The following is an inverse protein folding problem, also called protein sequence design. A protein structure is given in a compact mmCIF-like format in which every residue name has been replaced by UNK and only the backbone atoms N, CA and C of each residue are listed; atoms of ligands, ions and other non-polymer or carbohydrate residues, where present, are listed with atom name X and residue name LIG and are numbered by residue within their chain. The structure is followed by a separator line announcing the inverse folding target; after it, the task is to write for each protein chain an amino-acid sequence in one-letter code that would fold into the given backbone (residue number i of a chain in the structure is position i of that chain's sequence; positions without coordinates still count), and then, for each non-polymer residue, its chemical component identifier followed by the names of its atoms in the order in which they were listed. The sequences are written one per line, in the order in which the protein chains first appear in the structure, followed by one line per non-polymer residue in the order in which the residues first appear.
data_IF_115022769716
#
_entry.id   IF_115022769716
#
_cell.length_a   1.000
_cell.length_b   1.000
_cell.length_c   1.000
_cell.angle_alpha   90.00
_cell.angle_beta   90.00
_cell.angle_gamma   90.00
#
_symmetry.space_group_name_H-M   'P 1'
#
loop_
_entity.id
_entity.type
_entity.pdbx_description
1 polymer ?
#
# COMPACT_ATOMS: atom_id res chain seq x y z
N UNK A 1 -6.31 -4.47 -18.45
CA UNK A 1 -5.75 -4.31 -19.46
C UNK A 1 -3.88 -4.43 -19.27
N UNK A 2 -3.06 -5.51 -20.10
CA UNK A 2 -1.89 -5.80 -19.99
C UNK A 2 -0.95 -5.15 -19.37
N UNK A 3 -0.90 -3.52 -19.50
CA UNK A 3 -0.62 -2.75 -18.82
C UNK A 3 -0.28 -2.65 -16.89
N UNK A 4 -1.14 -3.16 -16.49
CA UNK A 4 -1.80 -3.20 -15.12
C UNK A 4 -1.24 -4.60 -14.66
N UNK A 5 -0.49 -5.53 -15.28
CA UNK A 5 -0.40 -6.96 -14.52
C UNK A 5 1.02 -7.35 -15.46
N UNK A 6 2.01 -8.06 -14.19
CA UNK A 6 3.16 -8.39 -14.90
C UNK A 6 3.57 -10.13 -14.01
N UNK A 7 4.09 -10.50 -14.69
CA UNK A 7 4.57 -11.98 -15.02
C UNK A 7 6.32 -12.05 -14.90
N UNK A 8 6.99 -11.28 -14.96
CA UNK A 8 8.07 -10.83 -15.79
C UNK A 8 8.63 -11.40 -13.97
N UNK A 9 10.16 -12.13 -14.16
CA UNK A 9 10.83 -12.63 -12.97
C UNK A 9 11.55 -11.40 -11.81
N UNK A 10 11.66 -10.53 -12.56
CA UNK A 10 12.57 -9.49 -12.36
C UNK A 10 11.59 -8.29 -11.20
N UNK A 11 10.23 -8.34 -11.63
CA UNK A 11 8.80 -8.02 -10.62
C UNK A 11 8.69 -8.39 -9.69
N UNK A 12 8.40 -10.00 -9.59
CA UNK A 12 7.84 -10.84 -9.06
C UNK A 12 8.98 -11.15 -7.85
N UNK A 13 10.09 -10.82 -8.26
CA UNK A 13 11.27 -10.74 -7.05
C UNK A 13 11.64 -9.21 -6.37
N UNK A 14 11.23 -8.41 -6.96
CA UNK A 14 10.93 -7.20 -6.41
C UNK A 14 10.04 -7.31 -4.98
N UNK A 15 8.68 -8.09 -5.92
CA UNK A 15 7.88 -8.07 -4.81
C UNK A 15 7.57 -9.29 -3.75
N UNK A 16 8.66 -10.13 -3.81
CA UNK A 16 8.88 -11.04 -3.22
C UNK A 16 9.68 -10.89 -1.64
N UNK A 17 10.17 -10.18 -1.39
CA UNK A 17 11.19 -9.51 -0.99
C UNK A 17 10.93 -8.36 -0.30
N UNK A 18 10.68 -7.90 1.53
CA UNK A 18 11.23 -6.90 2.25
C UNK A 18 12.47 -6.96 2.62
N UNK A 19 12.77 -5.55 3.40
CA UNK A 19 13.96 -5.37 4.10
C UNK A 19 14.21 -6.73 5.87
N UNK A 20 13.44 -7.78 5.73
CA UNK A 20 13.75 -8.69 6.67
C UNK A 20 14.43 -9.68 6.02
N UNK A 21 14.75 -10.17 7.32
CA UNK A 21 16.05 -11.73 6.56
C UNK A 21 15.84 -12.78 6.14
N UNK A 22 14.33 -13.10 5.79
CA UNK A 22 13.58 -14.52 5.33
C UNK A 22 14.08 -14.22 3.63
N UNK A 23 13.97 -15.76 2.97
CA UNK A 23 14.65 -15.72 1.89
C UNK A 23 13.12 -15.14 0.76
N UNK A 24 13.68 -15.18 -0.49
CA UNK A 24 12.96 -13.93 -1.26
C UNK A 24 11.60 -15.39 -1.63
N UNK A 25 10.44 -14.68 -1.29
CA UNK A 25 9.52 -15.94 -1.69
C UNK A 25 8.24 -15.21 -3.19
N UNK A 26 8.55 -14.94 -4.14
CA UNK A 26 7.69 -14.23 -5.66
C UNK A 26 6.78 -15.03 -5.43
N UNK A 27 5.92 -14.04 -5.65
CA UNK A 27 4.58 -14.04 -6.19
C UNK A 27 4.28 -14.47 -7.34
N UNK A 28 3.58 -15.46 -8.10
CA UNK A 28 3.34 -15.97 -8.91
C UNK A 28 2.50 -14.81 -10.44
N UNK A 29 2.31 -13.57 -9.85
CA UNK A 29 2.15 -11.99 -11.05
C UNK A 29 1.91 -10.98 -9.79
N UNK A 30 2.07 -10.09 -10.59
CA UNK A 30 2.12 -8.69 -9.83
C UNK A 30 0.81 -8.09 -10.62
N UNK A 31 -0.33 -7.16 -10.04
CA UNK A 31 -1.15 -6.46 -10.19
C UNK A 31 -1.13 -4.96 -9.92
N UNK A 32 -1.28 -4.16 -10.26
CA UNK A 32 -1.40 -2.83 -9.89
C UNK A 32 -2.57 -2.35 -9.83
N UNK A 33 -3.99 -2.48 -9.34
CA UNK A 33 -5.09 -1.80 -9.27
C UNK A 33 -4.58 -0.27 -9.02
N UNK A 34 -6.04 0.37 -9.67
CA UNK A 34 -6.05 1.95 -9.65
C UNK A 34 -7.32 2.47 -8.68
N UNK A 35 -8.48 1.33 -8.56
CA UNK A 35 -9.46 2.16 -8.29
C UNK A 35 -9.57 0.88 -7.52
N UNK A 36 -11.14 1.37 -6.60
CA UNK A 36 -11.33 0.40 -5.39
C UNK A 36 -12.38 -1.16 -6.24
N UNK A 37 -13.08 -0.76 -7.42
CA UNK A 37 -13.50 -1.70 -7.92
C UNK A 37 -12.82 -2.52 -8.60
N UNK A 38 -11.58 -2.09 -9.13
CA UNK A 38 -10.61 -3.17 -9.39
C UNK A 38 -10.20 -4.14 -8.53
N UNK A 39 -9.37 -3.69 -7.40
CA UNK A 39 -9.65 -4.37 -6.08
C UNK A 39 -10.19 -5.69 -5.79
N UNK A 40 -11.43 -5.09 -5.63
CA UNK A 40 -12.65 -5.82 -5.68
C UNK A 40 -12.92 -7.42 -5.89
N UNK A 41 -13.18 -6.25 -8.13
CA UNK A 41 -13.37 -7.88 -8.41
C UNK A 41 -12.05 -9.09 -8.86
N UNK A 42 -10.70 -8.14 -8.55
CA UNK A 42 -9.96 -9.32 -8.27
C UNK A 42 -10.09 -10.07 -7.12
N UNK A 43 -10.11 -9.44 -6.08
CA UNK A 43 -10.26 -9.89 -4.64
C UNK A 43 -11.06 -11.10 -4.53
N UNK A 44 -12.42 -10.47 -5.76
CA UNK A 44 -13.53 -11.81 -5.60
C UNK A 44 -12.82 -12.79 -6.18
N UNK A 45 -12.46 -12.59 -7.28
CA UNK A 45 -11.81 -13.68 -8.49
C UNK A 45 -10.63 -14.68 -7.71
N UNK A 46 -9.42 -13.89 -7.07
CA UNK A 46 -9.16 -14.79 -6.10
C UNK A 46 -9.64 -15.67 -4.97
N UNK A 47 -10.66 -15.29 -4.78
CA UNK A 47 -11.39 -16.01 -3.70
C UNK A 47 -12.05 -17.06 -4.21
N UNK A 48 -12.42 -17.13 -5.45
CA UNK A 48 -13.16 -17.94 -6.06
C UNK A 48 -12.14 -18.95 -6.83
N UNK A 49 -11.40 -18.60 -7.18
CA UNK A 49 -10.23 -19.65 -7.37
C UNK A 49 -9.70 -20.09 -6.28
N UNK A 50 -9.40 -19.58 -5.29
CA UNK A 50 -8.33 -19.99 -4.37
C UNK A 50 -6.87 -19.60 -4.36
N UNK A 51 -6.89 -18.70 -5.20
CA UNK A 51 -5.70 -18.29 -5.33
C UNK A 51 -5.10 -16.85 -4.06
N UNK A 52 -4.51 -17.27 -3.18
CA UNK A 52 -3.50 -16.42 -2.04
C UNK A 52 -3.38 -15.15 -2.76
N UNK A 53 -3.75 -14.03 -1.98
CA UNK A 53 -3.68 -12.75 -2.44
C UNK A 53 -2.56 -12.07 -1.24
N UNK A 54 -1.63 -11.45 -1.75
CA UNK A 54 -0.14 -10.78 -1.06
C UNK A 54 -0.40 -9.30 -1.33
N UNK A 55 -1.12 -8.56 -0.19
CA UNK A 55 -1.26 -6.69 -0.31
C UNK A 55 0.52 -6.54 -0.19
N UNK A 56 0.91 -5.61 -1.01
CA UNK A 56 1.89 -4.79 -1.22
C UNK A 56 2.21 -3.29 -1.32
N UNK A 57 2.37 -2.44 -0.59
CA UNK A 57 2.41 -1.29 -0.50
C UNK A 57 4.04 -0.71 -0.80
N UNK A 58 4.93 -0.43 -0.13
CA UNK A 58 6.25 0.47 -0.49
C UNK A 58 7.62 -0.74 -0.36
N UNK A 59 6.99 -2.02 0.28
CA UNK A 59 8.21 -3.35 0.42
C UNK A 59 9.24 -3.37 1.35
N UNK A 60 8.62 -2.08 2.31
CA UNK A 60 10.14 -1.77 3.69
C UNK A 60 9.34 -2.33 4.93
N UNK A 61 8.99 -3.44 4.92
CA UNK A 61 8.21 -4.18 5.60
C UNK A 61 9.67 -5.13 6.79
N UNK A 62 9.91 -5.51 8.19
CA UNK A 62 10.46 -5.92 8.85
C UNK A 62 10.06 -7.45 8.88
N UNK A 63 9.23 -7.75 8.52
CA UNK A 63 8.57 -8.97 9.10
C UNK A 63 8.08 -9.92 8.10
N UNK A 64 8.73 -9.62 6.92
CA UNK A 64 8.62 -10.77 5.85
C UNK A 64 6.90 -10.83 5.50
N UNK A 65 6.10 -9.66 5.35
CA UNK A 65 4.90 -9.53 5.31
C UNK A 65 4.35 -9.61 3.61
N UNK A 66 5.09 -9.26 3.20
CA UNK A 66 5.17 -9.16 1.38
C UNK A 66 5.74 -11.21 0.82
N UNK A 67 6.10 -11.45 1.33
CA UNK A 67 6.42 -12.95 1.07
C UNK A 67 5.42 -13.81 0.48
N UNK A 68 5.23 -14.44 -0.37
CA UNK A 68 4.35 -15.28 -1.01
C UNK A 68 4.59 -16.50 -0.89
N UNK A 69 4.75 -17.31 0.41
CA UNK A 69 5.50 -18.44 0.60
C UNK A 69 4.72 -19.42 -0.03
N UNK A 70 3.06 -19.04 -0.16
CA UNK A 70 2.58 -19.94 -1.05
C UNK A 70 2.09 -19.85 -2.34
N UNK A 71 2.49 -18.75 -3.30
CA UNK A 71 2.59 -17.96 -4.04
C UNK A 71 1.38 -17.25 -4.41
N UNK A 72 0.49 -16.75 -5.82
CA UNK A 72 -0.29 -16.34 -5.53
C UNK A 72 0.11 -14.99 -6.47
N UNK A 73 -1.35 -13.95 -6.37
CA UNK A 73 -1.25 -12.62 -6.72
C UNK A 73 -0.86 -11.96 -5.54
N UNK A 74 0.46 -10.75 -6.06
CA UNK A 74 0.35 -9.86 -5.67
C UNK A 74 -0.35 -8.42 -5.86
N UNK A 75 -0.88 -8.00 -5.08
CA UNK A 75 -1.72 -6.53 -5.19
C UNK A 75 -0.78 -5.59 -4.56
N UNK A 76 -0.39 -5.02 -5.61
CA UNK A 76 0.61 -3.24 -5.58
C UNK A 76 -0.27 -1.88 -5.65
N UNK A 77 -0.65 -1.65 -4.85
CA UNK A 77 -1.28 -0.49 -4.09
C UNK A 77 -0.89 0.74 -4.40
N UNK A 78 0.61 0.66 -4.70
CA UNK A 78 1.45 1.80 -4.90
C UNK A 78 1.07 2.72 -5.94
N UNK A 79 -0.05 2.24 -7.04
CA UNK A 79 -0.68 2.92 -7.88
C UNK A 79 -1.81 4.35 -7.22
N UNK A 80 -2.09 3.44 -6.00
CA UNK A 80 -3.95 4.09 -5.48
C UNK A 80 -3.04 5.27 -4.46
N UNK A 81 -2.82 6.33 -4.98
CA UNK A 81 -1.99 7.73 -3.82
C UNK A 81 -2.49 8.91 -4.03
N UNK A 82 -3.79 8.80 -4.24
CA UNK A 82 -4.86 10.23 -4.02
C UNK A 82 -5.24 10.45 -2.62
N UNK A 83 -5.31 11.78 -2.66
CA UNK A 83 -5.87 12.05 -0.81
C UNK A 83 -6.91 12.67 -1.44
N UNK A 84 -8.27 11.98 -0.79
CA UNK A 84 -9.07 12.14 -1.32
C UNK A 84 -10.62 12.87 -0.66
N UNK A 85 -9.97 13.38 0.53
CA UNK A 85 -10.64 14.47 1.59
C UNK A 85 -9.97 14.73 2.95
N UNK A 86 -9.57 16.43 2.86
CA UNK A 86 -8.99 16.66 3.86
C UNK A 86 -10.53 17.87 4.53
N UNK A 87 -10.92 17.17 6.16
CA UNK A 87 -11.09 18.39 6.69
C UNK A 87 -10.18 18.88 7.93
N UNK A 88 -10.26 19.93 7.97
CA UNK A 88 -8.87 20.94 8.74
C UNK A 88 -10.21 20.99 9.91
N UNK A 89 -11.14 20.90 9.76
CA UNK A 89 -11.88 21.11 11.39
C UNK A 89 -12.21 20.24 12.13
N UNK A 90 -12.19 19.06 11.50
CA UNK A 90 -11.96 17.40 12.28
C UNK A 90 -10.63 17.03 12.35
N UNK A 91 -9.78 17.62 12.01
CA UNK A 91 -8.33 16.93 11.64
C UNK A 91 -8.03 15.71 11.23
N UNK A 92 -9.03 15.44 10.44
CA UNK A 92 -9.09 13.80 9.18
C UNK A 92 -8.49 14.22 8.15
N UNK A 93 -8.35 13.21 7.30
CA UNK A 93 -7.77 13.44 5.81
C UNK A 93 -8.35 11.64 5.48
N UNK A 94 -9.03 11.76 4.41
CA UNK A 94 -8.96 10.33 3.84
C UNK A 94 -8.21 9.86 2.22
N UNK A 95 -7.48 9.14 2.26
CA UNK A 95 -6.41 8.80 1.55
C UNK A 95 -6.53 7.29 0.95
N UNK A 96 -6.70 6.97 -0.04
CA UNK A 96 -5.87 5.79 -1.12
C UNK A 96 -4.47 4.79 -0.13
N UNK A 97 -4.93 3.71 -0.51
CA UNK A 97 -3.78 2.62 0.67
C UNK A 97 -2.15 3.28 -0.07
N UNK A 98 -2.02 3.61 -1.30
CA UNK A 98 -0.60 3.86 -1.66
C UNK A 98 -0.03 4.93 -0.82
N UNK A 99 -0.83 5.78 -0.57
CA UNK A 99 -0.15 7.16 -0.16
C UNK A 99 0.78 7.11 1.24
N UNK A 100 1.95 7.72 0.52
CA UNK A 100 3.10 7.52 1.62
C UNK A 100 2.63 9.06 2.66
N UNK A 101 3.45 8.49 3.81
CA UNK A 101 3.12 9.74 4.89
C UNK A 101 4.49 11.17 4.11
N UNK A 102 5.34 10.65 3.39
CA UNK A 102 6.03 11.91 2.73
C UNK A 102 4.98 12.53 1.77
N UNK A 103 4.13 12.03 1.39
CA UNK A 103 3.35 12.84 0.11
C UNK A 103 2.70 13.42 0.99
N UNK A 104 1.54 12.57 2.13
CA UNK A 104 0.72 13.05 3.14
C UNK A 104 1.34 14.41 3.48
N UNK A 105 2.53 14.62 3.76
CA UNK A 105 2.70 15.62 4.86
C UNK A 105 3.67 16.56 3.78
N UNK A 106 3.38 16.26 2.64
CA UNK A 106 3.72 17.36 1.50
C UNK A 106 2.44 18.16 0.69
N UNK A 107 1.63 17.24 1.10
CA UNK A 107 0.08 17.72 0.79
C UNK A 107 -0.12 18.97 2.10
N UNK A 108 -0.14 18.41 3.06
CA UNK A 108 -0.28 19.51 4.35
C UNK A 108 0.29 20.42 4.77
N UNK A 109 1.72 20.76 3.75
CA UNK A 109 2.30 22.38 3.65
C UNK A 109 1.40 23.14 3.61
N UNK A 110 1.79 24.01 4.56
CA UNK A 110 0.71 25.31 4.58
C UNK A 110 -0.60 25.39 5.57
N UNK A 111 -1.37 23.98 5.54
CA UNK A 111 -2.35 24.02 6.65
C UNK A 111 -2.03 24.36 7.99
N UNK A 112 -0.63 24.24 8.29
CA UNK A 112 -0.52 23.98 9.59
C UNK A 112 -0.55 22.44 10.30
N UNK A 113 -1.04 21.40 9.71
CA UNK A 113 -1.43 20.42 9.99
C UNK A 113 -0.18 19.30 9.40
N UNK A 114 0.10 18.42 10.62
CA UNK A 114 0.99 17.65 9.83
C UNK A 114 0.35 16.04 10.73
N UNK A 115 1.53 15.06 10.00
CA UNK A 115 0.80 13.59 10.18
C UNK A 115 2.32 13.09 11.29
N UNK A 116 2.08 12.95 12.25
CA UNK A 116 3.01 12.82 13.37
C UNK A 116 3.40 11.09 13.49
N UNK A 117 2.96 10.33 13.34
CA UNK A 117 3.49 9.11 13.36
C UNK A 117 4.59 8.33 12.51
N UNK A 118 5.72 8.06 12.96
CA UNK A 118 7.01 7.86 12.73
C UNK A 118 7.36 6.51 12.88
N UNK A 119 6.57 5.35 12.45
CA UNK A 119 7.52 4.19 12.57
C UNK A 119 8.44 3.56 11.81
N UNK A 120 9.24 3.03 11.97
CA UNK A 120 10.55 3.09 11.30
C UNK A 120 9.99 2.12 9.79
N UNK A 121 10.77 2.82 9.11
CA UNK A 121 10.30 1.98 7.89
C UNK A 121 8.98 3.21 6.93
N UNK A 122 9.12 3.85 5.34
CA UNK A 122 8.58 4.28 4.33
C UNK A 122 7.38 3.79 4.27
N UNK A 123 6.89 2.46 5.01
CA UNK A 123 5.51 2.35 4.93
C UNK A 123 4.15 2.81 4.51
N UNK A 124 3.66 2.40 3.38
CA UNK A 124 2.38 2.96 2.60
C UNK A 124 1.41 2.90 4.02
N UNK A 125 0.01 4.37 4.16
CA UNK A 125 -0.63 4.28 5.31
C UNK A 125 -1.45 3.55 5.59
N UNK A 126 -1.86 2.69 4.58
CA UNK A 126 -2.75 1.22 4.40
C UNK A 126 -2.95 0.14 5.24
N UNK A 127 -2.05 0.38 6.37
CA UNK A 127 -1.78 -1.24 7.02
C UNK A 127 -2.85 -0.35 8.42
N UNK A 128 -3.35 0.86 8.45
CA UNK A 128 -4.50 0.94 9.63
C UNK A 128 -5.39 2.07 8.67
N UNK A 129 -6.54 0.86 8.48
CA UNK A 129 -7.67 1.50 7.97
C UNK A 129 -7.80 2.65 7.93
N UNK A 130 -8.22 3.14 6.84
CA UNK A 130 -9.29 4.29 6.00
C UNK A 130 -9.79 5.45 6.38
N UNK A 131 -9.08 6.03 8.09
CA UNK A 131 -9.00 6.90 8.80
C UNK A 131 -7.99 7.27 9.57
N UNK A 132 -7.35 8.33 8.94
CA UNK A 132 -6.23 8.66 10.12
C UNK A 132 -6.39 9.96 10.59
N UNK A 133 -6.07 10.12 12.29
CA UNK A 133 -6.47 11.35 12.66
C UNK A 133 -5.62 12.06 12.65
N UNK A 134 -5.04 13.47 12.17
CA UNK A 134 -4.02 14.47 12.71
C UNK A 134 -4.04 15.14 13.71
N UNK A 135 -2.98 15.14 14.56
CA UNK A 135 -2.64 15.98 15.48
C UNK A 135 -1.87 17.15 15.40
N UNK A 136 -2.42 17.83 15.84
CA UNK A 136 -2.15 19.34 16.04
C UNK A 136 -0.70 19.89 16.81
N UNK A 137 0.20 19.99 16.21
CA UNK A 137 1.14 20.99 17.49
C UNK A 137 1.09 22.37 16.89
N UNK A 138 1.11 23.80 17.23
CA UNK A 138 1.06 25.01 16.88
C UNK A 138 2.54 25.13 16.98
N UNK A 139 3.25 25.04 15.57
CA UNK A 139 4.98 25.66 16.14
C UNK A 139 4.09 27.14 15.71
#
# INVERSE_FOLDING_TARGET
GDTNVSTAMAVREQHGHDESMHPCAPPDAVVWPQAVGQVQELAALCYRSRVPMVPFGTGTGLEGGVNAVRGGICFDLSRMDAIAELSLEDFSVVVEPGVTRKTLNSYLRGTGLWFPVGTVGAGALGSSQGHCGAGGGRT
#
